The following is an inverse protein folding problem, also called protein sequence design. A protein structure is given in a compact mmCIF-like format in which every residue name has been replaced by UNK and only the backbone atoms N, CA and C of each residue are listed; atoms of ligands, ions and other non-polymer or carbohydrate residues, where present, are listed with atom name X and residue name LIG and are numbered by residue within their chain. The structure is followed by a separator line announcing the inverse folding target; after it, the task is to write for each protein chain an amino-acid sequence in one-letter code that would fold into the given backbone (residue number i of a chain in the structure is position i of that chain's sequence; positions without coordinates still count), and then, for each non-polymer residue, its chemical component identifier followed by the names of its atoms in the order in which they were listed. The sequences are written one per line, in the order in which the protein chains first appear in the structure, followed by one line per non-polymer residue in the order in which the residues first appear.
data_IF_110690512354
#
_entry.id   IF_110690512354
#
_cell.length_a   1.000
_cell.length_b   1.000
_cell.length_c   1.000
_cell.angle_alpha   90.00
_cell.angle_beta   90.00
_cell.angle_gamma   90.00
#
_symmetry.space_group_name_H-M   'P 1'
#
loop_
_entity.id
_entity.type
_entity.pdbx_description
1 polymer ?
#
# COMPACT_ATOMS: atom_id res chain seq x y z
N UNK A 1 18.19 2.35 1.59
CA UNK A 1 16.86 2.72 1.09
C UNK A 1 16.02 1.75 0.70
N UNK A 2 14.75 1.82 1.38
CA UNK A 2 13.77 0.72 0.78
C UNK A 2 12.48 1.43 0.04
N UNK A 3 12.03 0.66 -0.57
CA UNK A 3 10.69 0.99 -1.22
C UNK A 3 9.91 0.29 -0.82
N UNK A 4 8.50 1.19 -0.61
CA UNK A 4 7.55 0.39 -0.30
C UNK A 4 6.38 1.14 -0.96
N UNK A 5 5.19 0.34 -1.25
CA UNK A 5 4.10 0.45 -2.05
C UNK A 5 2.61 0.23 -0.87
N UNK A 6 1.66 1.27 -1.17
CA UNK A 6 0.12 1.76 -0.96
C UNK A 6 -0.76 1.47 -1.66
N UNK A 7 -1.73 1.12 -1.62
CA UNK A 7 -2.62 0.55 -2.14
C UNK A 7 -4.24 0.89 -1.96
N UNK A 8 -5.01 1.42 -1.87
CA UNK A 8 -5.96 2.16 -1.67
C UNK A 8 -7.30 1.37 -2.57
N UNK A 9 -8.33 0.45 -1.96
CA UNK A 9 -9.15 -0.26 -2.40
C UNK A 9 -10.08 0.09 -2.34
N UNK A 10 -11.58 0.23 -2.77
CA UNK A 10 -12.78 0.24 -2.62
C UNK A 10 -13.16 -1.32 -1.76
N UNK A 11 -14.76 -1.46 -0.65
CA UNK A 11 -14.72 -2.67 -0.59
C UNK A 11 -15.37 -3.45 -1.98
N UNK A 12 -15.42 -3.02 -2.83
CA UNK A 12 -16.21 -3.88 -4.01
C UNK A 12 -14.82 -4.33 -5.40
N UNK A 13 -13.51 -3.25 -5.16
CA UNK A 13 -12.51 -3.61 -5.51
C UNK A 13 -11.65 -5.49 -5.37
N UNK A 14 -11.70 -5.65 -6.86
CA UNK A 14 -11.50 -6.74 -7.23
C UNK A 14 -9.82 -6.92 -7.20
N UNK A 15 -9.44 -5.85 -8.10
CA UNK A 15 -8.80 -5.83 -8.54
C UNK A 15 -7.18 -5.02 -7.73
N UNK A 16 -7.18 -5.71 -6.23
CA UNK A 16 -5.67 -5.69 -5.43
C UNK A 16 -5.18 -7.25 -5.66
N UNK A 17 -5.34 -8.21 -6.32
CA UNK A 17 -4.24 -8.57 -6.63
C UNK A 17 -3.46 -8.37 -7.64
N UNK A 18 -4.09 -7.46 -8.82
CA UNK A 18 -3.47 -6.90 -9.59
C UNK A 18 -2.89 -5.97 -9.29
N UNK A 19 -2.94 -5.00 -8.68
CA UNK A 19 -2.03 -3.96 -7.73
C UNK A 19 -0.83 -4.54 -7.01
N UNK A 20 -0.89 -5.55 -6.46
CA UNK A 20 0.01 -6.18 -5.29
C UNK A 20 1.03 -6.72 -6.75
N UNK A 21 0.38 -7.37 -7.69
CA UNK A 21 1.90 -7.82 -9.13
C UNK A 21 2.22 -6.84 -9.34
N UNK A 22 1.44 -5.11 -9.74
CA UNK A 22 2.46 -4.58 -10.31
C UNK A 22 3.36 -4.01 -9.03
N UNK A 23 3.39 -3.84 -8.30
CA UNK A 23 4.33 -3.80 -7.68
C UNK A 23 5.20 -4.59 -7.09
N UNK A 24 5.14 -5.93 -7.46
CA UNK A 24 5.82 -6.61 -6.86
C UNK A 24 7.17 -6.45 -8.18
N UNK A 25 6.47 -5.88 -9.57
CA UNK A 25 7.39 -5.82 -10.62
C UNK A 25 8.15 -4.88 -10.46
N UNK A 26 7.60 -3.84 -9.91
CA UNK A 26 8.84 -2.65 -9.64
C UNK A 26 9.45 -3.25 -8.62
N UNK A 27 9.86 -4.40 -7.93
CA UNK A 27 10.91 -4.57 -6.85
C UNK A 27 10.30 -4.41 -5.36
N UNK A 28 9.00 -4.54 -5.25
CA UNK A 28 8.67 -4.00 -3.91
C UNK A 28 8.31 -5.52 -3.29
N UNK A 29 9.37 -5.92 -2.39
CA UNK A 29 8.94 -6.83 -1.47
C UNK A 29 7.29 -6.86 -0.77
N UNK A 30 6.59 -8.13 -0.44
CA UNK A 30 5.25 -8.73 -0.47
C UNK A 30 5.45 -7.59 1.42
N UNK A 31 6.25 -7.64 2.19
CA UNK A 31 6.13 -7.31 3.52
C UNK A 31 6.52 -5.71 3.49
N UNK A 32 6.30 -4.94 2.31
CA UNK A 32 6.38 -3.68 2.13
C UNK A 32 5.12 -2.75 1.72
N UNK A 33 4.42 -3.80 1.11
CA UNK A 33 3.51 -3.45 0.28
C UNK A 33 2.09 -2.87 1.70
N UNK A 34 1.42 -2.18 1.47
CA UNK A 34 0.56 -1.74 2.07
C UNK A 34 -0.91 -1.57 1.39
N UNK A 35 -2.13 -1.93 1.87
CA UNK A 35 -3.23 -1.60 1.77
C UNK A 35 -4.36 -1.35 2.47
N UNK A 36 -5.38 -0.41 2.25
CA UNK A 36 -6.55 -0.27 2.86
C UNK A 36 -7.49 -0.38 2.04
N UNK A 37 -8.44 -0.93 2.82
CA UNK A 37 -9.88 -0.73 1.81
C UNK A 37 -10.79 0.16 2.80
N UNK A 38 -11.66 0.67 2.15
CA UNK A 38 -12.79 1.70 1.85
C UNK A 38 -13.93 0.84 2.25
N UNK A 39 -13.81 1.50 3.42
CA UNK A 39 -15.75 0.27 4.58
C UNK A 39 -16.36 1.42 4.67
N UNK A 40 -17.98 0.86 4.49
CA UNK A 40 -18.55 2.00 4.76
C UNK A 40 -18.51 3.69 4.57
N UNK A 41 -18.57 4.24 5.84
CA UNK A 41 -18.44 5.53 5.38
C UNK A 41 -17.56 6.44 6.27
N UNK A 42 -16.56 5.39 6.78
CA UNK A 42 -15.43 6.06 7.16
C UNK A 42 -14.44 5.14 6.28
N UNK A 43 -12.94 6.05 6.01
CA UNK A 43 -11.95 5.28 5.25
C UNK A 43 -10.69 4.72 6.06
N UNK A 44 -10.58 3.41 6.73
CA UNK A 44 -9.69 3.12 7.31
C UNK A 44 -8.32 3.28 6.60
N UNK A 45 -7.24 3.82 7.65
CA UNK A 45 -5.51 4.25 6.76
C UNK A 45 -4.89 4.02 7.52
N UNK A 46 -5.50 3.00 8.39
CA UNK A 46 -4.40 2.99 9.84
C UNK A 46 -2.95 1.95 9.17
N UNK A 47 -3.28 1.13 8.02
CA UNK A 47 -1.94 0.67 7.36
C UNK A 47 -1.04 1.86 6.59
N UNK A 48 -1.81 2.54 6.58
CA UNK A 48 -1.08 4.20 5.72
C UNK A 48 -0.49 4.52 6.87
N UNK A 49 -1.39 5.26 8.41
CA UNK A 49 -0.26 5.63 9.29
C UNK A 49 0.78 4.51 9.87
N UNK A 50 0.75 3.37 9.55
CA UNK A 50 1.88 2.97 10.07
C UNK A 50 3.15 2.67 9.04
N UNK A 51 2.60 2.59 7.86
CA UNK A 51 3.34 3.01 6.73
C UNK A 51 3.99 4.26 6.76
N UNK A 52 3.39 4.86 7.50
CA UNK A 52 4.41 6.69 7.35
C UNK A 52 5.47 6.69 8.12
N UNK A 53 5.39 5.87 9.48
CA UNK A 53 6.02 6.00 10.58
C UNK A 53 7.62 5.20 10.25
N UNK A 54 7.26 3.89 9.26
CA UNK A 54 8.65 3.43 8.65
C UNK A 54 9.56 4.05 7.60
N UNK A 55 8.36 4.80 7.07
CA UNK A 55 8.99 5.71 5.98
C UNK A 55 10.05 6.37 7.13
N UNK A 56 11.11 6.35 5.53
CA UNK A 56 12.49 7.43 6.37
C UNK A 56 13.05 8.55 5.33
N UNK A 57 13.61 9.00 5.78
CA UNK A 57 14.76 10.04 4.11
C UNK A 57 15.03 9.35 3.42
N UNK A 58 14.77 9.51 2.31
CA UNK A 58 15.85 8.51 1.31
C UNK A 58 15.20 6.99 1.03
N UNK A 59 13.95 6.98 1.59
CA UNK A 59 12.75 5.41 0.94
C UNK A 59 11.75 6.14 -0.30
N UNK A 60 11.56 5.32 -1.26
CA UNK A 60 10.86 5.58 -1.69
C UNK A 60 8.87 4.81 -1.97
N UNK A 61 8.09 5.72 -1.65
CA UNK A 61 7.04 5.17 -1.78
C UNK A 61 5.85 5.24 -2.90
N UNK A 62 5.32 4.24 -3.19
CA UNK A 62 4.41 3.93 -5.15
C UNK A 62 3.58 3.98 -4.69
N UNK A 63 2.60 5.00 -5.08
CA UNK A 63 1.44 4.96 -5.20
C UNK A 63 0.45 4.00 -6.15
#
# INVERSE_FOLDING_TARGET
MNTYAYARVSAQDQNLARQLDAFSSYGVLPKHIFCDKKSGKDFDRENYLKLLKKLKKGDLLII
#
